data_IF_770915630788
#
_entry.id   IF_770915630788
#
_cell.length_a   1.000
_cell.length_b   1.000
_cell.length_c   1.000
_cell.angle_alpha   90.00
_cell.angle_beta   90.00
_cell.angle_gamma   90.00
#
_symmetry.space_group_name_H-M   'P 1'
#
loop_
_entity.id
_entity.type
_entity.pdbx_description
1 polymer ?
#
# COMPACT_ATOMS: atom_id res chain seq x y z
N UNK A 1 6.79 9.62 24.51
CA UNK A 1 7.52 9.75 23.79
C UNK A 1 8.82 9.01 24.12
N UNK A 2 8.62 7.63 23.85
CA UNK A 2 10.23 6.88 24.28
C UNK A 2 11.70 7.86 24.38
N UNK A 3 12.65 8.55 25.76
CA UNK A 3 13.72 9.05 25.66
C UNK A 3 14.61 8.05 26.02
N UNK A 4 15.57 8.66 25.90
CA UNK A 4 17.16 7.79 26.37
C UNK A 4 17.68 8.94 27.23
N UNK A 5 18.26 8.50 27.99
CA UNK A 5 18.94 9.83 28.87
C UNK A 5 19.90 8.75 29.48
N UNK A 6 21.18 9.60 29.33
CA UNK A 6 22.72 9.34 29.93
C UNK A 6 23.34 10.56 30.12
N UNK A 7 24.00 10.32 31.70
CA UNK A 7 24.52 11.07 32.53
C UNK A 7 26.04 10.92 31.42
N UNK A 8 26.40 11.97 31.10
CA UNK A 8 27.82 11.80 29.99
C UNK A 8 29.24 12.17 30.66
N UNK A 9 28.70 13.48 31.82
CA UNK A 9 30.31 13.91 32.82
C UNK A 9 29.50 14.01 34.17
N UNK A 10 29.96 14.61 35.19
CA UNK A 10 29.73 14.93 36.15
C UNK A 10 29.05 16.18 36.09
N UNK A 11 27.67 16.29 36.86
CA UNK A 11 26.34 16.89 36.63
C UNK A 11 26.51 17.20 34.97
N UNK A 12 26.35 16.49 34.22
CA UNK A 12 26.12 16.59 32.96
C UNK A 12 25.47 15.56 32.62
N UNK A 13 24.17 15.68 31.63
CA UNK A 13 23.03 14.69 31.49
C UNK A 13 22.88 14.77 29.39
N UNK A 14 22.97 13.83 28.64
CA UNK A 14 22.45 13.88 27.48
C UNK A 14 21.32 13.12 27.46
N UNK A 15 20.18 14.16 27.19
CA UNK A 15 18.58 13.29 27.02
C UNK A 15 18.44 13.42 25.34
N UNK A 16 17.70 12.42 24.74
CA UNK A 16 17.19 12.16 23.38
C UNK A 16 15.80 12.16 23.73
N UNK A 17 14.55 12.99 23.13
CA UNK A 17 13.59 12.21 23.04
C UNK A 17 12.83 13.10 21.56
N UNK A 18 11.76 12.90 21.37
CA UNK A 18 10.91 13.12 20.06
C UNK A 18 10.10 14.15 20.11
N UNK A 19 9.62 15.13 19.00
CA UNK A 19 9.01 16.16 19.00
C UNK A 19 8.29 15.45 17.83
N UNK A 20 6.73 16.80 17.74
CA UNK A 20 5.98 16.98 16.32
C UNK A 20 6.62 17.91 15.60
N UNK A 21 6.03 17.14 14.27
CA UNK A 21 7.13 18.25 12.89
C UNK A 21 6.18 19.55 13.07
N UNK A 22 4.88 19.73 13.23
CA UNK A 22 4.01 20.58 13.04
C UNK A 22 2.94 20.15 12.19
N UNK A 23 2.61 20.98 11.43
CA UNK A 23 1.91 20.71 10.11
C UNK A 23 1.97 20.05 8.81
N UNK A 24 1.32 19.13 8.62
CA UNK A 24 1.89 17.58 7.37
C UNK A 24 0.74 17.56 7.06
N UNK A 25 0.55 16.46 5.92
CA UNK A 25 -0.40 16.33 4.94
C UNK A 25 -0.34 14.96 4.62
N UNK A 26 -1.11 14.19 4.12
CA UNK A 26 -1.82 13.20 3.59
C UNK A 26 -2.44 13.62 2.35
N UNK A 27 -2.14 12.56 0.85
CA UNK A 27 -2.77 12.73 -0.14
C UNK A 27 -3.33 10.98 -0.90
N UNK A 28 -4.24 11.09 -0.63
CA UNK A 28 -4.54 9.60 -0.44
C UNK A 28 -6.10 9.32 -1.70
N UNK A 29 -5.42 8.81 -3.03
CA UNK A 29 -6.04 8.46 -4.27
C UNK A 29 -7.38 7.71 -4.18
N UNK A 30 -8.08 7.53 -5.11
CA UNK A 30 -8.81 6.20 -5.40
C UNK A 30 -7.84 4.90 -5.30
N UNK A 31 -9.03 4.19 -4.33
CA UNK A 31 -8.88 2.58 -4.11
C UNK A 31 -10.67 2.05 -3.84
N UNK A 32 -11.24 1.38 -4.51
CA UNK A 32 -12.69 0.96 -4.09
C UNK A 32 -13.26 0.88 -3.20
N UNK A 33 -14.89 1.67 -3.01
CA UNK A 33 -15.69 1.84 -2.04
C UNK A 33 -16.38 0.24 -1.23
N UNK A 34 -16.62 0.16 -0.38
CA UNK A 34 -16.87 -0.86 0.87
C UNK A 34 -18.66 -0.95 0.28
N UNK A 35 -19.02 -2.52 0.56
CA UNK A 35 -20.06 -3.02 0.67
C UNK A 35 -20.49 -2.38 2.10
N UNK A 36 -22.05 -2.04 1.92
CA UNK A 36 -22.62 -1.09 3.37
C UNK A 36 -22.99 -1.68 4.43
N UNK A 37 -23.62 -3.06 4.06
CA UNK A 37 -24.37 -4.21 4.87
C UNK A 37 -23.46 -4.48 5.63
N UNK A 38 -23.06 -4.39 6.70
CA UNK A 38 -22.42 -4.93 7.70
C UNK A 38 -22.51 -3.83 9.44
N UNK A 39 -23.14 -4.90 10.36
CA UNK A 39 -22.68 -4.19 11.59
C UNK A 39 -21.58 -3.64 12.19
N UNK A 40 -21.33 -2.68 12.84
CA UNK A 40 -19.95 -1.65 13.59
C UNK A 40 -19.08 -2.47 13.30
N UNK A 41 -18.39 -4.10 14.20
CA UNK A 41 -17.21 -4.38 14.27
C UNK A 41 -17.07 -4.98 13.31
N UNK A 42 -17.64 -5.13 12.45
CA UNK A 42 -17.04 -6.03 10.72
C UNK A 42 -16.81 -5.00 9.88
N UNK A 43 -16.69 -3.77 10.35
CA UNK A 43 -16.83 -2.72 9.62
C UNK A 43 -15.25 -2.40 9.27
N UNK A 44 -14.12 -2.78 10.30
CA UNK A 44 -12.97 -2.21 10.44
C UNK A 44 -11.75 -3.54 9.37
N UNK A 45 -12.64 -4.76 9.26
CA UNK A 45 -11.82 -5.35 8.58
C UNK A 45 -12.37 -5.27 6.79
N UNK A 46 -13.35 -4.52 6.61
CA UNK A 46 -13.85 -4.30 5.06
C UNK A 46 -13.90 -3.25 5.04
N UNK A 47 -13.40 -2.09 5.90
CA UNK A 47 -12.90 -0.70 4.99
C UNK A 47 -11.96 -0.83 3.93
N UNK A 48 -12.72 -0.66 2.59
CA UNK A 48 -11.74 -0.22 1.62
C UNK A 48 -11.39 0.51 1.68
N UNK A 49 -10.32 1.06 0.53
CA UNK A 49 -8.98 2.50 0.87
C UNK A 49 -9.82 3.57 0.92
N UNK A 50 -10.38 4.53 0.22
CA UNK A 50 -10.89 5.94 0.86
C UNK A 50 -11.49 5.77 1.92
N UNK A 51 -11.79 5.48 3.08
CA UNK A 51 -11.45 5.02 4.40
C UNK A 51 -9.67 4.86 4.87
N UNK A 52 -9.72 3.50 4.67
CA UNK A 52 -8.38 2.81 5.22
C UNK A 52 -6.90 4.05 5.07
N UNK A 53 -6.71 4.10 3.79
CA UNK A 53 -5.95 4.87 3.66
C UNK A 53 -5.78 6.35 4.49
N UNK A 54 -7.02 7.15 4.57
CA UNK A 54 -6.67 7.97 5.68
C UNK A 54 -6.58 8.26 6.89
N UNK A 55 -7.24 6.49 7.50
CA UNK A 55 -6.70 6.07 8.67
C UNK A 55 -5.45 5.34 8.79
N UNK A 56 -4.38 5.43 7.71
CA UNK A 56 -3.04 5.31 7.65
C UNK A 56 -2.17 6.31 8.00
N UNK A 57 -2.82 7.41 8.02
CA UNK A 57 -2.37 9.28 8.30
C UNK A 57 -2.74 9.73 9.70
N UNK A 58 -4.17 9.40 9.00
CA UNK A 58 -5.12 10.45 10.38
C UNK A 58 -4.43 9.83 11.88
N UNK A 59 -4.43 8.77 12.52
CA UNK A 59 -4.48 8.47 14.05
C UNK A 59 -3.16 8.61 14.35
N UNK A 60 -1.96 7.95 13.27
CA UNK A 60 -0.48 8.42 14.00
C UNK A 60 -0.19 9.53 13.63
N UNK A 61 -0.48 10.58 12.80
CA UNK A 61 -0.15 12.05 12.51
C UNK A 61 -0.38 12.70 14.18
N UNK A 62 -2.11 12.80 14.65
CA UNK A 62 -2.27 13.42 15.25
C UNK A 62 -2.24 12.58 16.60
N UNK A 63 -1.92 11.51 17.09
CA UNK A 63 -1.66 11.28 18.01
C UNK A 63 0.28 11.15 18.75
N UNK A 64 0.88 11.62 17.32
CA UNK A 64 2.57 12.28 17.69
C UNK A 64 2.29 14.03 17.44
N UNK A 65 1.03 14.12 17.76
CA UNK A 65 0.87 16.03 18.17
C UNK A 65 1.15 16.60 16.64
N UNK A 66 1.03 16.14 15.25
CA UNK A 66 0.69 17.01 14.37
C UNK A 66 -0.68 17.41 14.15
N UNK A 67 -1.02 18.55 13.35
CA UNK A 67 -1.99 18.98 12.59
C UNK A 67 -2.11 18.39 10.98
N UNK A 68 -2.98 17.52 10.86
CA UNK A 68 -2.96 16.99 9.38
C UNK A 68 -3.71 17.85 8.34
N UNK A 69 -3.31 17.64 7.13
CA UNK A 69 -4.04 18.01 5.93
C UNK A 69 -4.35 16.72 5.03
N UNK A 70 -5.54 16.58 5.03
CA UNK A 70 -6.13 15.01 4.36
C UNK A 70 -6.44 15.84 2.92
N UNK A 71 -6.27 15.40 1.98
CA UNK A 71 -6.66 15.44 0.45
C UNK A 71 -7.29 14.55 -0.06
N UNK A 72 -8.21 14.01 0.29
CA UNK A 72 -8.59 12.34 -0.44
C UNK A 72 -8.99 12.64 -1.69
N UNK A 73 -9.11 10.99 -2.42
CA UNK A 73 -9.68 11.69 -3.99
C UNK A 73 -10.54 12.12 -3.92
N UNK A 74 -10.62 12.92 -5.53
CA UNK A 74 -11.77 13.06 -5.86
C UNK A 74 -12.85 12.54 -6.68
N UNK A 75 -12.90 11.12 -6.60
CA UNK A 75 -14.03 10.09 -7.15
C UNK A 75 -14.53 9.86 -6.11
N UNK A 76 -14.71 9.86 -4.77
CA UNK A 76 -15.00 8.62 -3.70
C UNK A 76 -14.69 9.85 -2.50
N UNK A 77 -15.21 10.80 -2.22
CA UNK A 77 -14.48 11.89 -1.29
C UNK A 77 -15.48 11.43 -0.12
N UNK A 78 -16.42 10.59 0.20
CA UNK A 78 -17.16 10.49 1.10
C UNK A 78 -17.32 10.08 2.18
N UNK A 79 -16.15 8.79 2.40
CA UNK A 79 -15.83 8.38 3.32
C UNK A 79 -14.90 8.76 4.19
N UNK A 80 -13.81 9.83 3.60
CA UNK A 80 -12.57 10.94 4.39
C UNK A 80 -14.01 11.90 4.92
N UNK A 81 -14.50 12.18 4.84
CA UNK A 81 -15.70 13.09 5.20
C UNK A 81 -16.71 12.77 6.40
N UNK A 82 -17.03 11.31 6.06
CA UNK A 82 -17.29 10.45 7.71
C UNK A 82 -16.42 10.75 8.85
N UNK A 83 -14.93 10.74 8.23
CA UNK A 83 -14.14 9.96 9.36
C UNK A 83 -13.87 11.63 10.06
N UNK A 84 -13.99 12.79 9.01
CA UNK A 84 -13.85 13.94 9.70
C UNK A 84 -14.85 14.18 10.64
N UNK A 85 -16.22 14.05 10.31
CA UNK A 85 -17.05 13.65 11.38
C UNK A 85 -16.87 13.10 12.57
N UNK A 86 -16.54 11.86 12.78
CA UNK A 86 -16.57 11.30 13.44
C UNK A 86 -15.22 11.73 14.29
N UNK A 87 -13.89 12.15 13.97
CA UNK A 87 -13.02 12.16 14.61
C UNK A 87 -13.38 14.13 15.62
N UNK A 88 -14.23 14.74 14.91
CA UNK A 88 -14.84 15.86 15.38
C UNK A 88 -15.99 15.57 16.67
N UNK A 89 -16.69 14.63 16.90
CA UNK A 89 -17.69 13.39 17.65
C UNK A 89 -16.61 12.85 18.44
N UNK A 90 -15.65 12.58 18.20
CA UNK A 90 -14.21 11.91 19.18
C UNK A 90 -13.57 13.11 20.01
N UNK A 91 -14.01 14.35 19.76
CA UNK A 91 -12.98 15.44 20.38
C UNK A 91 -11.74 15.91 19.76
N UNK A 92 -11.30 15.90 18.76
CA UNK A 92 -10.64 16.36 18.08
C UNK A 92 -10.50 18.05 18.03
N UNK A 93 -9.56 18.80 18.67
CA UNK A 93 -9.34 20.15 18.30
C UNK A 93 -9.81 20.75 17.22
N UNK A 94 -10.40 21.94 16.97
CA UNK A 94 -10.54 22.22 15.62
C UNK A 94 -9.25 22.61 14.77
N UNK A 95 -9.10 22.58 13.95
CA UNK A 95 -8.08 22.67 12.76
C UNK A 95 -6.98 21.65 12.95
N UNK A 96 -7.20 20.55 14.19
CA UNK A 96 -5.76 19.61 13.78
C UNK A 96 -6.57 18.70 13.23
N UNK A 97 -7.48 17.97 12.05
CA UNK A 97 -7.65 17.53 10.86
C UNK A 97 -8.63 18.38 10.11
N UNK A 98 -7.78 18.59 8.78
CA UNK A 98 -8.39 19.45 7.96
C UNK A 98 -8.90 18.80 6.81
N UNK A 99 -10.04 18.47 5.92
CA UNK A 99 -10.07 17.90 4.82
C UNK A 99 -9.98 19.30 3.41
N UNK A 100 -9.25 19.26 2.72
CA UNK A 100 -9.46 19.65 1.34
C UNK A 100 -9.30 18.66 0.29
N UNK A 101 -10.50 19.22 -0.80
CA UNK A 101 -10.61 18.61 -2.41
C UNK A 101 -9.89 19.04 -3.03
N UNK A 102 -9.63 18.89 -4.51
CA UNK A 102 -9.42 19.08 -5.69
C UNK A 102 -8.67 18.22 -6.07
N UNK A 103 -7.85 18.47 -7.31
CA UNK A 103 -6.96 17.46 -7.71
C UNK A 103 -5.68 18.01 -7.96
N UNK A 104 -4.51 17.41 -9.45
CA UNK A 104 -3.36 18.50 -9.49
C UNK A 104 -3.19 19.80 -8.48
N UNK A 105 -3.74 21.00 -8.86
CA UNK A 105 -3.40 22.16 -8.11
C UNK A 105 -3.32 22.41 -6.52
N UNK A 106 -4.19 21.74 -6.04
CA UNK A 106 -4.12 21.40 -4.43
C UNK A 106 -3.41 20.61 -4.15
N UNK A 107 -2.54 19.64 -4.40
CA UNK A 107 -1.52 18.62 -4.49
C UNK A 107 -0.01 19.60 -4.81
N UNK A 108 -0.02 20.42 -5.74
CA UNK A 108 1.15 21.50 -6.45
C UNK A 108 1.28 22.51 -4.81
N UNK A 109 0.12 22.60 -4.65
CA UNK A 109 -0.30 23.62 -3.65
C UNK A 109 0.52 23.04 -1.97
N UNK A 110 0.48 21.95 -1.43
CA UNK A 110 0.89 21.09 -0.48
C UNK A 110 2.40 20.88 -0.47
N UNK A 111 2.70 20.87 -1.46
CA UNK A 111 4.30 20.76 -1.82
C UNK A 111 4.95 22.02 -1.89
N UNK A 112 4.14 23.22 -2.33
CA UNK A 112 4.53 24.31 -1.96
C UNK A 112 4.64 25.10 -0.96
N UNK A 113 3.52 24.51 -0.10
CA UNK A 113 3.42 25.98 1.11
C UNK A 113 4.52 25.14 2.36
N UNK A 114 5.46 26.18 2.79
CA UNK A 114 6.70 25.92 4.12
C UNK A 114 6.17 25.40 4.88
N UNK A 115 5.07 25.79 5.28
CA UNK A 115 4.68 25.36 6.70
C UNK A 115 4.11 23.89 7.18
N UNK A 116 4.02 23.16 6.01
CA UNK A 116 4.04 21.53 6.11
C UNK A 116 4.99 21.23 5.63
N UNK A 117 5.31 20.12 7.04
CA UNK A 117 6.58 19.47 7.02
C UNK A 117 7.17 18.09 6.55
N UNK A 118 6.07 18.04 6.19
CA UNK A 118 5.77 16.33 5.67
C UNK A 118 4.68 16.17 5.00
N UNK A 119 5.19 15.21 3.67
CA UNK A 119 3.64 14.76 3.22
C UNK A 119 3.60 12.84 2.45
N UNK A 120 2.56 12.64 3.11
CA UNK A 120 2.22 10.97 3.28
C UNK A 120 1.38 10.76 1.98
N UNK A 121 2.12 9.84 1.13
CA UNK A 121 1.29 9.87 -0.49
C UNK A 121 1.04 8.47 -0.90
N UNK A 122 -0.02 7.72 -1.31
CA UNK A 122 -0.37 6.49 -1.77
C UNK A 122 -0.77 7.01 -3.07
N UNK A 123 -0.40 6.15 -4.24
CA UNK A 123 -0.88 6.23 -5.34
C UNK A 123 -0.10 5.58 -6.57
N UNK A 124 -0.39 5.71 -7.54
CA UNK A 124 0.47 5.68 -8.92
C UNK A 124 2.05 5.87 -9.18
N UNK A 125 3.02 5.45 -9.91
CA UNK A 125 3.91 5.83 -9.99
C UNK A 125 4.40 7.30 -10.11
N UNK A 126 3.99 7.55 -11.13
CA UNK A 126 3.71 8.96 -12.09
C UNK A 126 3.73 10.06 -10.68
N UNK A 127 2.64 9.97 -10.47
CA UNK A 127 2.02 11.11 -9.32
C UNK A 127 2.94 11.25 -8.05
N UNK A 128 3.41 9.85 -7.69
CA UNK A 128 4.24 9.66 -6.30
C UNK A 128 5.67 10.18 -6.47
N UNK A 129 6.19 9.86 -7.67
CA UNK A 129 7.20 10.20 -7.89
C UNK A 129 7.50 11.73 -8.08
N UNK A 130 6.55 12.20 -8.66
CA UNK A 130 6.89 13.61 -8.86
C UNK A 130 6.69 14.25 -7.40
N UNK A 131 5.43 13.82 -6.51
CA UNK A 131 5.44 14.42 -5.28
C UNK A 131 6.72 13.80 -4.35
N UNK A 132 7.29 13.40 -4.70
CA UNK A 132 8.58 12.75 -3.97
C UNK A 132 9.65 13.72 -4.59
N UNK A 133 10.08 13.52 -5.89
CA UNK A 133 11.36 14.37 -6.58
C UNK A 133 10.72 15.91 -5.84
N UNK A 134 9.85 16.51 -6.21
CA UNK A 134 9.06 18.25 -5.46
C UNK A 134 9.58 18.24 -4.43
N UNK A 135 8.48 17.29 -3.78
CA UNK A 135 8.72 17.75 -2.40
C UNK A 135 9.93 17.76 -1.48
N UNK A 136 10.83 16.47 -1.60
CA UNK A 136 12.10 16.22 -1.20
C UNK A 136 12.79 17.39 -1.75
N UNK A 137 12.93 17.83 -2.94
CA UNK A 137 13.57 19.49 -2.80
C UNK A 137 13.15 20.50 -2.67
N UNK A 138 12.17 20.88 -1.92
CA UNK A 138 11.72 21.90 -1.10
C UNK A 138 11.92 21.62 0.44
N UNK A 139 12.66 20.53 0.60
CA UNK A 139 13.03 20.22 1.96
C UNK A 139 12.22 19.43 3.21
N UNK A 140 10.90 18.95 2.08
CA UNK A 140 9.71 18.43 2.98
C UNK A 140 10.18 16.80 3.21
N UNK A 141 9.49 15.78 4.42
CA UNK A 141 9.66 14.87 3.94
C UNK A 141 8.61 14.16 3.90
N UNK A 142 8.75 13.51 2.60
CA UNK A 142 8.14 12.37 1.68
C UNK A 142 8.05 11.47 1.71
N UNK A 143 7.19 10.18 2.23
CA UNK A 143 6.71 8.75 2.21
C UNK A 143 5.98 8.64 1.15
N UNK A 144 6.32 8.12 0.13
CA UNK A 144 5.16 7.70 -1.03
C UNK A 144 5.13 6.19 -1.49
N UNK A 145 4.22 5.89 -1.44
CA UNK A 145 3.99 4.40 -1.77
C UNK A 145 3.00 4.43 -3.14
N UNK A 146 3.53 3.77 -3.75
CA UNK A 146 3.53 3.75 -5.14
C UNK A 146 2.81 2.69 -5.78
N UNK A 147 3.04 2.19 -7.41
CA UNK A 147 2.32 1.11 -8.22
C UNK A 147 2.72 -0.37 -7.82
N UNK A 148 1.65 -1.16 -8.18
CA UNK A 148 2.45 -2.70 -8.01
C UNK A 148 2.01 -3.59 -9.02
N UNK A 149 2.67 -4.93 -8.90
CA UNK A 149 2.21 -5.98 -9.82
C UNK A 149 2.79 -7.01 -8.87
N UNK A 150 1.84 -7.64 -7.95
CA UNK A 150 2.46 -8.42 -7.04
C UNK A 150 2.34 -9.69 -7.84
N UNK A 151 3.06 -10.90 -7.51
CA UNK A 151 2.95 -12.24 -7.66
C UNK A 151 2.63 -13.12 -6.86
N UNK A 152 2.11 -14.05 -7.30
CA UNK A 152 1.82 -15.50 -6.39
C UNK A 152 2.31 -16.69 -7.22
N UNK A 153 3.42 -17.55 -7.08
CA UNK A 153 4.11 -18.74 -7.13
C UNK A 153 3.12 -19.53 -6.22
N UNK A 154 3.05 -20.69 -6.85
CA UNK A 154 2.48 -21.80 -6.52
C UNK A 154 3.16 -23.38 -7.11
N UNK A 155 3.51 -23.94 -5.97
CA UNK A 155 4.20 -25.19 -5.85
C UNK A 155 3.63 -26.36 -6.35
N UNK A 156 3.79 -27.24 -6.78
CA UNK A 156 3.32 -28.85 -6.63
C UNK A 156 2.35 -29.62 -5.65
N UNK A 157 3.21 -29.42 -4.78
CA UNK A 157 3.16 -29.76 -2.94
C UNK A 157 2.20 -28.43 -2.26
N UNK A 158 1.82 -28.07 -3.03
CA UNK A 158 0.18 -26.52 -2.41
C UNK A 158 -0.76 -27.16 -2.10
N UNK A 159 -1.22 -27.83 -1.09
CA UNK A 159 -2.98 -27.49 -1.06
C UNK A 159 -3.72 -26.69 -2.20
N UNK A 160 -3.56 -27.80 -3.55
CA UNK A 160 -4.31 -27.21 -4.84
C UNK A 160 -5.73 -26.31 -4.46
N UNK A 161 -6.85 -26.83 -3.54
CA UNK A 161 -7.85 -26.52 -3.30
C UNK A 161 -7.68 -24.46 -3.16
N UNK A 162 -7.26 -24.57 -1.39
CA UNK A 162 -6.95 -23.42 -0.92
C UNK A 162 -6.59 -22.60 -1.47
N UNK A 163 -4.82 -22.79 -2.09
CA UNK A 163 -4.24 -21.84 -2.93
C UNK A 163 -5.31 -21.51 -3.99
N UNK A 164 -5.61 -22.15 -4.91
CA UNK A 164 -6.92 -21.52 -5.76
C UNK A 164 -7.46 -20.53 -5.85
N UNK A 165 -8.80 -21.01 -4.58
CA UNK A 165 -9.41 -20.27 -3.75
C UNK A 165 -9.11 -18.74 -3.01
N UNK A 166 -7.91 -19.05 -2.43
CA UNK A 166 -7.36 -17.72 -2.36
C UNK A 166 -6.80 -16.99 -3.01
N UNK A 167 -5.91 -17.40 -4.44
CA UNK A 167 -5.70 -16.51 -5.36
C UNK A 167 -7.04 -15.48 -6.18
N UNK A 168 -7.69 -16.48 -6.21
CA UNK A 168 -9.22 -15.90 -6.79
C UNK A 168 -9.35 -14.54 -6.08
N UNK A 169 -9.93 -15.27 -4.68
CA UNK A 169 -10.14 -13.83 -3.87
C UNK A 169 -9.55 -12.86 -3.78
N UNK A 170 -8.07 -12.87 -3.96
CA UNK A 170 -6.96 -12.00 -4.29
C UNK A 170 -6.61 -11.40 -5.56
N UNK A 171 -7.17 -12.07 -6.64
CA UNK A 171 -6.96 -10.90 -7.87
C UNK A 171 -8.31 -10.38 -7.93
N UNK A 172 -9.53 -10.73 -7.75
CA UNK A 172 -10.68 -10.40 -8.10
C UNK A 172 -11.60 -9.05 -6.85
N UNK A 173 -10.93 -9.97 -5.88
CA UNK A 173 -11.33 -9.26 -4.79
C UNK A 173 -11.67 -7.45 -4.78
N UNK A 174 -12.17 -6.98 -4.50
CA UNK A 174 -12.96 -5.07 -5.08
C UNK A 174 -12.55 -5.37 -5.85
N UNK A 175 -13.01 -5.64 -7.51
CA UNK A 175 -12.52 -5.92 -8.71
C UNK A 175 -11.27 -6.02 -8.71
N UNK A 176 -10.28 -6.45 -7.85
CA UNK A 176 -8.97 -6.44 -8.73
C UNK A 176 -8.36 -4.23 -8.26
N UNK A 177 -9.16 -3.54 -7.95
CA UNK A 177 -8.13 -1.89 -7.78
C UNK A 177 -7.86 -1.91 -6.16
N UNK A 178 -6.93 -3.27 -6.37
CA UNK A 178 -5.50 -2.25 -4.64
C UNK A 178 -4.25 -2.82 -5.25
N UNK A 179 -4.03 -2.00 -4.35
CA UNK A 179 -2.29 -1.64 -4.71
C UNK A 179 -1.69 -3.53 -4.42
N UNK A 180 -2.35 -4.22 -3.25
CA UNK A 180 -1.62 -5.58 -3.06
C UNK A 180 -2.89 -6.90 -3.79
N UNK A 181 -3.73 -6.53 -4.88
CA UNK A 181 -4.32 -7.14 -5.67
C UNK A 181 -3.20 -8.40 -6.28
N UNK A 182 -3.31 -10.05 -6.24
CA UNK A 182 -2.93 -10.74 -6.90
C UNK A 182 -2.98 -10.51 -8.27
N UNK A 183 -2.39 -9.77 -9.14
CA UNK A 183 -2.50 -9.68 -10.70
C UNK A 183 -1.60 -10.76 -11.62
N UNK A 184 -0.78 -11.65 -10.62
CA UNK A 184 0.22 -12.45 -11.70
C UNK A 184 0.04 -13.71 -10.71
N UNK A 185 0.10 -14.98 -11.23
CA UNK A 185 0.43 -16.26 -11.39
C UNK A 185 1.26 -16.99 -11.75
N UNK A 186 1.98 -17.02 -10.80
CA UNK A 186 3.56 -18.18 -11.88
C UNK A 186 3.40 -19.33 -11.28
N UNK A 187 2.72 -20.38 -12.38
CA UNK A 187 2.87 -21.66 -12.15
C UNK A 187 3.78 -22.62 -12.44
N UNK A 188 4.29 -23.29 -11.37
CA UNK A 188 5.50 -24.07 -11.46
C UNK A 188 5.44 -25.37 -11.80
N UNK A 189 6.42 -25.73 -12.67
CA UNK A 189 5.88 -26.82 -13.31
C UNK A 189 4.51 -27.91 -13.63
N UNK A 190 3.79 -29.26 -13.05
CA UNK A 190 3.23 -29.11 -13.29
C UNK A 190 1.68 -28.49 -12.71
N UNK A 191 1.41 -27.78 -12.12
CA UNK A 191 0.77 -26.84 -11.87
C UNK A 191 -0.10 -26.13 -12.93
N UNK A 192 0.52 -25.86 -13.89
CA UNK A 192 -0.13 -25.59 -15.21
C UNK A 192 -1.62 -26.19 -15.24
N UNK A 193 -1.42 -27.15 -14.80
CA UNK A 193 -2.49 -28.48 -15.71
C UNK A 193 -3.97 -27.67 -14.17
N UNK A 194 -4.00 -26.76 -13.50
CA UNK A 194 -4.43 -26.21 -12.40
C UNK A 194 -5.41 -24.97 -12.98
N UNK A 195 -4.97 -24.96 -14.25
CA UNK A 195 -5.67 -23.45 -14.82
C UNK A 195 -7.11 -24.21 -15.32
N UNK A 196 -7.60 -24.87 -15.25
CA UNK A 196 -8.96 -25.29 -15.15
C UNK A 196 -9.94 -24.96 -14.40
N UNK A 197 -9.61 -25.60 -13.37
CA UNK A 197 -10.05 -25.39 -12.12
C UNK A 197 -9.97 -23.65 -11.39
N UNK A 198 -8.97 -22.91 -11.61
CA UNK A 198 -8.83 -21.75 -11.53
C UNK A 198 -9.76 -20.73 -12.33
N UNK A 199 -9.97 -21.44 -13.36
CA UNK A 199 -11.05 -20.78 -14.44
C UNK A 199 -12.52 -21.00 -14.23
N UNK A 200 -12.46 -22.10 -13.67
CA UNK A 200 -13.72 -22.78 -13.13
C UNK A 200 -14.53 -21.61 -11.99
N UNK A 201 -13.17 -21.77 -10.79
CA UNK A 201 -13.63 -21.17 -9.83
C UNK A 201 -14.15 -19.53 -10.09
N UNK A 202 -13.38 -19.20 -10.83
CA UNK A 202 -13.10 -17.19 -11.33
C UNK A 202 -14.51 -17.19 -11.85
N UNK A 203 -14.92 -18.31 -12.43
CA UNK A 203 -16.47 -18.12 -13.11
C UNK A 203 -17.54 -18.12 -12.76
N UNK A 204 -17.40 -18.76 -11.55
CA UNK A 204 -18.21 -18.77 -9.91
C UNK A 204 -18.44 -17.49 -9.40
N UNK A 205 -17.80 -16.30 -9.89
CA UNK A 205 -17.76 -15.25 -9.18
C UNK A 205 -18.76 -14.24 -9.62
N UNK A 206 -19.85 -13.83 -9.01
CA UNK A 206 -21.05 -13.01 -9.36
C UNK A 206 -20.51 -11.46 -9.36
N UNK A 207 -20.78 -11.00 -10.59
CA UNK A 207 -20.45 -9.26 -10.63
C UNK A 207 -21.92 -8.57 -10.07
N UNK A 208 -21.70 -7.84 -9.56
CA UNK A 208 -23.11 -7.00 -9.30
C UNK A 208 -22.87 -5.68 -8.62
N UNK A 209 -24.25 -5.01 -7.90
CA UNK A 209 -23.84 -3.80 -7.24
C UNK A 209 -23.07 -3.77 -5.53
N UNK A 210 -22.76 -3.14 -5.61
CA UNK A 210 -21.93 -3.07 -3.93
C UNK A 210 -22.86 -3.06 -2.54
N UNK A 211 -24.32 -3.16 -3.15
CA UNK A 211 -25.28 -3.48 -2.46
C UNK A 211 -26.23 -4.60 -1.75
N UNK A 212 -25.94 -5.48 -2.92
CA UNK A 212 -26.34 -6.56 -2.92
C UNK A 212 -25.40 -7.72 -2.37
N UNK A 213 -25.70 -8.47 -1.10
CA UNK A 213 -25.14 -9.09 -0.48
C UNK A 213 -24.80 -10.46 -1.35
N UNK A 214 -25.29 -10.70 -2.35
CA UNK A 214 -24.30 -11.92 -3.17
C UNK A 214 -22.99 -11.67 -4.36
N UNK A 215 -23.27 -10.31 -3.90
CA UNK A 215 -22.12 -9.45 -5.63
C UNK A 215 -20.74 -10.14 -4.48
N UNK A 216 -20.06 -10.71 -5.52
CA UNK A 216 -18.28 -10.73 -5.22
C UNK A 216 -17.77 -9.86 -5.69
N UNK A 217 -17.79 -9.17 -7.16
CA UNK A 217 -17.41 -8.18 -7.94
C UNK A 217 -18.07 -7.33 -8.21
N UNK A 218 -17.60 -5.70 -7.66
CA UNK A 218 -18.00 -4.86 -8.25
C UNK A 218 -17.88 -3.75 -9.08
N UNK A 219 -18.57 -2.52 -9.72
CA UNK A 219 -17.98 -1.69 -10.71
C UNK A 219 -16.71 -1.41 -10.74
N UNK A 220 -15.74 -1.23 -11.57
CA UNK A 220 -14.46 -0.28 -11.25
C UNK A 220 -14.63 1.34 -11.49
N UNK A 221 -13.98 1.54 -11.11
CA UNK A 221 -14.59 3.52 -10.64
C UNK A 221 -14.69 3.99 -11.99
N UNK A 222 -14.72 4.01 -13.04
CA UNK A 222 -14.91 4.97 -13.99
C UNK A 222 -14.79 4.66 -15.00
N UNK A 223 -15.64 5.15 -16.47
CA UNK A 223 -15.95 4.44 -17.90
C UNK A 223 -13.92 4.20 -18.47
N UNK A 224 -13.27 5.37 -17.92
CA UNK A 224 -11.85 5.12 -18.41
C UNK A 224 -11.12 4.18 -17.96
N UNK A 225 -11.50 3.74 -16.40
CA UNK A 225 -10.94 2.96 -15.79
C UNK A 225 -11.30 1.58 -16.36
N UNK A 226 -12.36 1.23 -16.69
CA UNK A 226 -13.17 0.12 -17.70
C UNK A 226 -12.18 -0.11 -19.33
N UNK A 227 -12.19 1.31 -19.94
CA UNK A 227 -11.86 1.23 -21.13
C UNK A 227 -10.09 0.57 -21.32
N UNK A 228 -9.41 1.52 -20.01
CA UNK A 228 -8.34 0.71 -20.28
C UNK A 228 -7.94 -0.71 -19.87
N UNK A 229 -8.68 -1.54 -18.48
CA UNK A 229 -8.95 -2.57 -18.67
C UNK A 229 -8.96 -3.68 -20.13
N UNK A 230 -10.34 -3.33 -20.18
CA UNK A 230 -10.26 -3.85 -21.88
C UNK A 230 -9.18 -3.57 -22.84
N UNK A 231 -8.86 -2.62 -22.75
CA UNK A 231 -7.58 -2.50 -23.59
C UNK A 231 -6.46 -2.96 -23.48
N UNK A 232 -5.95 -3.36 -21.99
CA UNK A 232 -5.18 -3.79 -21.71
C UNK A 232 -5.31 -5.47 -22.12
N UNK A 233 -6.57 -6.22 -21.45
CA UNK A 233 -7.24 -7.35 -21.83
C UNK A 233 -7.07 -7.80 -23.33
N UNK A 234 -7.22 -6.75 -24.35
CA UNK A 234 -7.45 -6.76 -25.83
C UNK A 234 -5.61 -7.02 -26.38
N UNK A 235 -4.79 -5.86 -25.70
CA UNK A 235 -3.30 -6.16 -26.05
C UNK A 235 -2.69 -7.39 -25.98
N UNK A 236 -3.21 -7.90 -24.29
CA UNK A 236 -2.60 -9.52 -24.40
C UNK A 236 -3.11 -10.28 -25.69
N UNK A 237 -3.95 -10.40 -25.93
CA UNK A 237 -4.56 -11.53 -27.08
C UNK A 237 -3.90 -10.86 -28.19
N UNK A 238 -3.33 -9.96 -28.61
CA UNK A 238 -3.11 -9.42 -30.01
C UNK A 238 -1.59 -9.54 -30.06
N UNK A 239 -0.86 -9.81 -28.87
CA UNK A 239 0.44 -10.25 -28.03
C UNK A 239 0.61 -11.05 -28.16
N UNK A 240 -0.52 -12.51 -28.44
CA UNK A 240 -0.37 -14.17 -28.10
C UNK A 240 -0.40 -14.74 -27.16
N UNK A 241 -1.24 -13.76 -25.83
CA UNK A 241 -1.87 -14.31 -25.05
C UNK A 241 -3.23 -15.43 -25.60
N UNK A 242 -3.15 -15.82 -24.47
CA UNK A 242 -4.94 -16.54 -24.56
C UNK A 242 -5.63 -16.57 -23.62
N UNK A 243 -7.32 -15.75 -23.74
CA UNK A 243 -8.19 -15.78 -22.67
C UNK A 243 -8.74 -16.86 -22.68
N UNK A 244 -8.58 -17.54 -21.21
CA UNK A 244 -9.30 -18.48 -20.68
C UNK A 244 -10.97 -17.92 -20.26
N UNK A 245 -11.07 -16.84 -19.70
CA UNK A 245 -12.43 -16.35 -19.31
C UNK A 245 -11.96 -14.99 -19.83
N UNK A 246 -13.42 -14.40 -20.61
CA UNK A 246 -13.22 -13.14 -20.90
C UNK A 246 -14.23 -12.06 -20.27
N UNK A 247 -13.91 -11.28 -19.21
CA UNK A 247 -14.66 -10.72 -18.79
C UNK A 247 -15.37 -8.92 -19.16
N UNK A 248 -14.77 -8.70 -20.66
CA UNK A 248 -15.15 -7.42 -21.25
C UNK A 248 -16.10 -7.61 -21.57
N UNK A 249 -16.73 -6.46 -22.03
CA UNK A 249 -18.22 -6.58 -22.57
C UNK A 249 -19.57 -6.57 -21.64
N UNK A 250 -19.24 -7.46 -20.06
CA UNK A 250 -20.17 -7.79 -19.21
C UNK A 250 -20.66 -6.53 -19.21
N UNK A 251 -21.99 -7.10 -19.09
CA UNK A 251 -23.20 -6.01 -18.63
C UNK A 251 -24.31 -6.59 -17.72
N UNK A 252 -24.15 -5.69 -16.27
CA UNK A 252 -25.02 -6.09 -15.17
C UNK A 252 -26.79 -5.99 -15.86
N UNK A 253 -27.21 -6.80 -15.77
CA UNK A 253 -29.04 -6.92 -16.04
C UNK A 253 -30.03 -5.58 -15.28
N UNK A 254 -28.95 -5.74 -14.00
CA UNK A 254 -29.84 -4.77 -13.10
C UNK A 254 -29.06 -3.17 -13.39
N UNK A 255 -28.34 -3.46 -13.55
CA UNK A 255 -27.48 -2.04 -13.77
C UNK A 255 -26.32 -1.67 -15.26
N UNK A 256 -27.33 -1.69 -16.13
CA UNK A 256 -26.60 -2.07 -17.61
C UNK A 256 -25.63 -0.59 -18.02
N UNK A 257 -25.79 0.49 -17.05
CA UNK A 257 -24.61 1.43 -17.31
C UNK A 257 -23.67 1.70 -16.37
N UNK A 258 -23.12 0.58 -15.52
CA UNK A 258 -22.27 0.92 -14.65
C UNK A 258 -20.51 0.45 -15.54
N UNK A 259 -19.74 0.70 -15.11
CA UNK A 259 -18.42 0.82 -15.12
C UNK A 259 -17.85 -1.02 -15.22
N UNK A 260 -18.48 -1.80 -16.08
CA UNK A 260 -18.52 -3.45 -15.75
C UNK A 260 -17.05 -4.39 -16.16
N UNK A 261 -16.13 -4.39 -15.52
CA UNK A 261 -15.59 -5.62 -15.83
C UNK A 261 -15.47 -6.88 -15.50
N UNK A 262 -16.00 -8.12 -16.17
CA UNK A 262 -15.83 -9.43 -15.40
C UNK A 262 -14.53 -9.97 -15.37
N UNK A 263 -14.59 -11.15 -14.57
CA UNK A 263 -13.26 -11.80 -14.11
C UNK A 263 -12.35 -12.39 -15.26
N UNK A 264 -12.01 -12.17 -15.49
CA UNK A 264 -10.68 -12.30 -16.57
C UNK A 264 -9.38 -12.77 -16.37
N UNK A 265 -8.53 -14.01 -17.18
CA UNK A 265 -8.27 -15.13 -16.81
C UNK A 265 -7.40 -15.21 -18.28
N UNK A 266 -6.52 -14.97 -18.29
CA UNK A 266 -5.09 -14.71 -19.13
C UNK A 266 -4.19 -15.81 -18.95
N UNK A 267 -3.34 -16.35 -20.00
CA UNK A 267 -2.78 -17.69 -19.68
C UNK A 267 -1.83 -17.41 -21.24
N UNK A 268 -0.63 -18.28 -20.82
CA UNK A 268 0.58 -17.60 -22.23
C UNK A 268 1.34 -16.22 -21.39
N UNK A 269 0.71 -15.60 -20.91
CA UNK A 269 1.78 -14.60 -21.11
C UNK A 269 2.97 -14.56 -20.85
N UNK A 270 3.89 -13.69 -21.42
CA UNK A 270 4.99 -13.25 -21.48
C UNK A 270 5.35 -11.63 -20.57
N UNK A 271 6.67 -12.14 -20.39
CA UNK A 271 7.44 -10.43 -19.50
C UNK A 271 7.46 -9.27 -20.19
N UNK A 272 7.48 -9.36 -21.71
CA UNK A 272 7.58 -8.06 -23.18
C UNK A 272 5.99 -7.95 -22.94
N UNK A 273 4.77 -8.36 -22.62
CA UNK A 273 4.59 -7.83 -23.08
C UNK A 273 3.02 -6.67 -22.09
N UNK A 274 2.59 -5.80 -22.75
CA UNK A 274 1.72 -4.61 -22.34
C UNK A 274 1.03 -5.18 -21.22
N UNK A 275 0.08 -6.38 -21.39
CA UNK A 275 -0.83 -6.61 -19.83
C UNK A 275 0.40 -7.31 -18.68
N UNK A 276 1.57 -7.54 -18.82
CA UNK A 276 2.72 -8.00 -17.63
C UNK A 276 3.07 -6.80 -17.00
N UNK A 277 3.77 -5.77 -17.97
CA UNK A 277 4.52 -5.17 -17.25
C UNK A 277 3.83 -3.68 -16.75
N UNK A 278 2.19 -3.37 -17.19
CA UNK A 278 1.19 -2.29 -17.12
C UNK A 278 0.71 -3.13 -15.86
N UNK A 279 0.43 -1.77 -14.64
CA UNK A 279 -0.63 -2.49 -13.71
C UNK A 279 -2.05 -2.02 -14.44
N UNK A 280 -2.58 -3.73 -14.52
CA UNK A 280 -3.99 -3.41 -14.77
C UNK A 280 -5.34 -2.52 -14.12
N UNK A 281 -5.47 -2.68 -12.70
CA UNK A 281 -5.91 -2.13 -11.88
C UNK A 281 -7.03 -2.74 -12.06
N UNK A 282 -7.61 -4.15 -12.17
CA UNK A 282 -9.07 -4.11 -12.46
C UNK A 282 -9.03 -6.10 -12.26
N UNK A 283 -10.42 -6.65 -12.47
CA UNK A 283 -10.92 -8.36 -12.33
C UNK A 283 -10.17 -8.98 -13.16
N UNK A 284 -8.55 -8.85 -13.40
CA UNK A 284 -7.99 -9.78 -14.37
C UNK A 284 -6.52 -10.20 -13.29
N UNK A 285 -6.61 -11.35 -14.08
CA UNK A 285 -5.18 -12.19 -13.25
C UNK A 285 -5.03 -13.31 -14.81
N UNK A 286 -3.50 -12.79 -14.43
CA UNK A 286 -2.61 -13.17 -15.69
C UNK A 286 -1.70 -14.15 -15.21
N UNK A 287 -1.76 -15.26 -15.85
CA UNK A 287 -0.82 -17.09 -15.61
C UNK A 287 0.36 -17.31 -16.23
N UNK A 288 1.25 -17.46 -15.41
CA UNK A 288 2.89 -17.27 -16.25
C UNK A 288 3.44 -18.72 -16.01
N UNK A 289 4.19 -19.65 -16.52
CA UNK A 289 4.28 -20.94 -16.42
C UNK A 289 5.92 -20.73 -16.32
N UNK A 290 6.83 -21.63 -15.57
CA UNK A 290 7.82 -21.99 -15.55
C UNK A 290 8.22 -22.90 -14.66
N UNK A 291 9.60 -23.76 -14.64
CA UNK A 291 10.03 -25.09 -14.89
C UNK A 291 10.92 -25.17 -12.73
N UNK A 292 10.82 -24.13 -12.81
CA UNK A 292 11.62 -24.15 -11.26
C UNK A 292 10.98 -23.36 -9.89
N UNK A 293 11.07 -23.17 -8.52
CA UNK A 293 11.21 -22.14 -7.93
C UNK A 293 12.15 -21.18 -8.10
N UNK A 294 13.68 -21.53 -8.61
CA UNK A 294 14.52 -20.42 -8.74
C UNK A 294 13.88 -19.51 -9.84
N UNK A 295 13.42 -20.10 -11.27
CA UNK A 295 12.98 -19.18 -12.29
C UNK A 295 12.03 -18.32 -11.98
N UNK A 296 10.92 -18.73 -10.59
CA UNK A 296 9.76 -18.54 -10.54
C UNK A 296 10.32 -17.05 -9.55
N UNK A 297 11.46 -17.18 -8.74
CA UNK A 297 11.92 -16.22 -7.74
C UNK A 297 12.47 -15.64 -9.23
N UNK A 298 13.42 -15.76 -9.73
CA UNK A 298 14.01 -14.68 -10.53
C UNK A 298 13.19 -13.88 -11.90
N UNK A 299 12.74 -14.50 -11.84
CA UNK A 299 11.10 -13.82 -12.96
C UNK A 299 10.43 -12.83 -11.74
N UNK A 300 9.81 -12.96 -10.57
CA UNK A 300 9.57 -12.32 -9.68
C UNK A 300 10.30 -11.08 -9.63
N UNK A 301 11.45 -11.36 -9.15
CA UNK A 301 12.56 -10.43 -9.08
C UNK A 301 13.08 -9.27 -10.14
N UNK A 302 12.69 -9.91 -11.21
CA UNK A 302 12.75 -9.06 -12.48
C UNK A 302 11.81 -7.78 -12.36
N UNK A 303 10.96 -7.79 -11.90
CA UNK A 303 9.62 -7.25 -12.19
C UNK A 303 10.18 -5.53 -11.25
N UNK A 304 9.68 -4.39 -11.62
CA UNK A 304 10.22 -3.50 -11.73
C UNK A 304 10.00 -2.78 -10.10
N UNK A 305 8.41 -3.54 -9.69
CA UNK A 305 7.68 -3.41 -8.68
C UNK A 305 8.03 -4.21 -7.60
N UNK A 306 8.07 -3.80 -6.25
CA UNK A 306 8.31 -4.57 -5.52
C UNK A 306 7.25 -5.02 -4.37
N UNK A 307 6.15 -4.16 -4.38
CA UNK A 307 5.33 -4.45 -3.34
C UNK A 307 4.71 -5.21 -2.57
N UNK A 308 4.37 -6.78 -3.25
CA UNK A 308 4.50 -7.39 -2.40
C UNK A 308 4.30 -9.06 -3.92
N UNK A 309 4.63 -10.15 -2.77
CA UNK A 309 4.58 -11.71 -3.32
C UNK A 309 4.11 -12.60 -2.40
N UNK A 310 3.78 -13.99 -2.79
CA UNK A 310 3.08 -14.96 -2.06
C UNK A 310 3.96 -15.75 -2.68
N UNK A 311 3.85 -17.16 -1.95
CA UNK A 311 4.20 -18.73 -2.35
C UNK A 311 3.29 -19.28 -1.53
N UNK A 312 2.79 -20.67 -2.25
CA UNK A 312 2.07 -21.56 -1.45
C UNK A 312 2.71 -22.90 -2.19
N UNK A 313 2.63 -23.35 -0.66
CA UNK A 313 3.60 -24.47 -0.58
C UNK A 313 3.47 -25.31 0.76
N UNK A 314 3.67 -26.74 0.90
CA UNK A 314 3.23 -27.30 2.42
C UNK A 314 5.03 -27.32 2.38
N UNK A 315 6.25 -27.41 1.54
CA UNK A 315 7.46 -27.16 2.27
C UNK A 315 8.00 -26.50 2.79
N UNK A 316 8.51 -26.38 4.21
CA UNK A 316 9.14 -25.17 4.82
C UNK A 316 10.38 -24.98 4.22
N UNK A 317 11.49 -25.96 3.25
CA UNK A 317 12.19 -25.63 2.68
C UNK A 317 12.44 -24.44 1.86
N UNK A 318 11.34 -24.66 0.67
CA UNK A 318 10.84 -23.86 -0.30
C UNK A 318 10.06 -22.64 0.10
N UNK A 319 9.48 -22.38 1.19
CA UNK A 319 9.38 -21.25 2.14
C UNK A 319 10.30 -20.29 2.67
N UNK A 320 11.36 -20.97 2.88
CA UNK A 320 12.56 -20.65 3.70
C UNK A 320 13.32 -20.15 2.42
N UNK A 321 13.56 -20.80 1.43
CA UNK A 321 14.29 -20.26 -0.19
C UNK A 321 14.33 -19.22 -0.48
N UNK A 322 12.45 -19.40 -0.37
CA UNK A 322 11.33 -17.65 -1.00
C UNK A 322 11.94 -16.93 -0.19
N UNK A 323 11.66 -16.96 0.60
CA UNK A 323 11.40 -15.86 1.63
C UNK A 323 13.12 -15.13 1.85
N UNK A 324 14.25 -15.66 1.13
CA UNK A 324 15.06 -15.40 1.83
C UNK A 324 15.47 -14.57 0.55
N UNK A 325 15.38 -15.06 -0.74
CA UNK A 325 15.46 -14.71 -1.95
C UNK A 325 14.59 -13.77 -2.67
N UNK A 326 13.15 -13.45 -1.92
CA UNK A 326 12.52 -13.09 -2.65
C UNK A 326 13.00 -11.03 -2.35
N UNK A 327 12.75 -10.34 -3.50
CA UNK A 327 12.66 -8.51 -3.40
C UNK A 327 11.82 -8.26 -2.65
N UNK A 328 9.97 -8.72 -2.97
CA UNK A 328 9.16 -8.01 -2.64
C UNK A 328 9.21 -7.79 -0.83
N UNK A 329 8.94 -6.54 -0.83
CA UNK A 329 9.17 -5.99 0.63
C UNK A 329 8.09 -6.39 1.61
N UNK A 330 6.64 -7.14 1.22
CA UNK A 330 5.71 -7.92 1.99
C UNK A 330 5.77 -9.26 1.19
N UNK A 331 5.94 -10.50 1.78
CA UNK A 331 6.36 -11.33 1.30
C UNK A 331 4.85 -12.18 1.94
N UNK A 332 4.48 -13.31 1.41
CA UNK A 332 3.16 -14.18 2.04
C UNK A 332 3.71 -15.76 1.96
N UNK A 333 3.45 -16.54 2.85
CA UNK A 333 3.58 -18.04 2.95
C UNK A 333 2.31 -18.32 2.85
N UNK A 334 1.79 -18.98 2.06
CA UNK A 334 0.10 -19.21 2.17
C UNK A 334 -0.82 -18.29 2.38
N UNK A 335 -0.48 -16.98 2.39
CA UNK A 335 -1.43 -16.01 2.25
C UNK A 335 -1.33 -15.48 1.09
N UNK A 336 -2.06 -15.43 0.31
CA UNK A 336 -1.80 -13.97 -0.96
C UNK A 336 -1.79 -12.69 -0.78
N UNK A 337 -2.52 -11.94 0.48
CA UNK A 337 -2.10 -10.66 0.53
C UNK A 337 -1.31 -10.25 1.66
N UNK A 338 -0.62 -10.59 2.14
CA UNK A 338 0.03 -10.15 3.35
C UNK A 338 0.25 -8.79 3.90
N UNK A 339 -0.64 -7.99 3.93
CA UNK A 339 -0.74 -6.53 4.33
C UNK A 339 -0.57 -6.85 5.90
N UNK A 340 0.58 -5.94 6.52
CA UNK A 340 0.87 -6.06 7.70
C UNK A 340 -0.08 -5.51 8.56
N UNK A 341 -0.25 -6.26 10.09
CA UNK A 341 -1.38 -5.48 10.76
C UNK A 341 -0.57 -4.35 11.10
N UNK A 342 -1.31 -3.19 11.46
CA UNK A 342 -0.85 -1.74 11.89
C UNK A 342 0.57 -1.41 12.55
N UNK A 343 0.46 -2.58 13.91
CA UNK A 343 1.90 -2.56 14.52
C UNK A 343 2.98 -2.90 13.89
N UNK A 344 2.82 -3.48 13.08
CA UNK A 344 3.61 -3.36 11.26
C UNK A 344 3.79 -2.45 10.52
N UNK A 345 4.60 -2.32 9.69
CA UNK A 345 4.58 -1.29 8.44
C UNK A 345 4.40 -2.19 7.04
N UNK A 346 3.83 -0.96 6.65
CA UNK A 346 3.58 -1.36 5.16
C UNK A 346 4.85 -1.34 4.47
N UNK A 347 5.76 -2.10 3.45
CA UNK A 347 6.69 -2.73 3.13
C UNK A 347 6.98 -2.63 1.86
N UNK A 348 6.85 -1.37 0.71
CA UNK A 348 7.00 -1.42 -0.77
C UNK A 348 8.50 -1.17 -0.76
N UNK A 349 8.74 -1.97 -1.84
CA UNK A 349 10.42 -2.31 -2.32
C UNK A 349 10.28 -2.29 -3.82
N UNK A 350 11.36 -1.32 -4.15
CA UNK A 350 11.74 -1.35 -5.84
C UNK A 350 11.30 0.10 -5.91
N UNK A 351 10.64 0.21 -7.12
CA UNK A 351 9.45 1.48 -7.77
C UNK A 351 8.47 1.05 -6.99
N UNK A 352 7.90 0.10 -6.75
CA UNK A 352 7.01 0.33 -5.50
C UNK A 352 6.35 1.39 -4.39
N UNK A 353 7.82 1.97 -3.88
CA UNK A 353 8.19 3.19 -2.75
C UNK A 353 8.91 3.86 -3.13
N UNK A 354 8.94 5.42 -2.84
CA UNK A 354 9.99 6.01 -3.41
C UNK A 354 10.66 6.96 -2.26
N UNK A 355 12.29 6.63 -2.68
CA UNK A 355 13.03 6.75 -2.04
C UNK A 355 14.15 5.39 -1.46
N UNK A 356 13.61 4.55 -2.17
CA UNK A 356 14.26 3.31 -1.72
C UNK A 356 13.90 2.95 -0.47
N UNK A 357 12.74 2.78 -0.02
CA UNK A 357 11.99 2.57 1.47
C UNK A 357 12.68 3.06 2.37
N UNK A 358 13.10 4.66 2.23
CA UNK A 358 13.99 4.77 3.96
C UNK A 358 12.53 5.50 4.73
N UNK A 359 11.74 5.33 4.09
CA UNK A 359 10.15 6.18 5.50
C UNK A 359 8.99 4.45 4.76
N UNK A 360 8.92 3.72 5.57
CA UNK A 360 7.52 3.20 5.72
C UNK A 360 6.33 3.81 6.54
N UNK A 361 4.85 3.24 6.02
CA UNK A 361 3.48 3.47 6.35
C UNK A 361 3.33 3.01 8.06
N UNK A 362 2.81 3.43 8.67
CA UNK A 362 2.37 3.01 9.64
C UNK A 362 3.12 2.30 10.95
N UNK A 363 2.79 2.10 11.83
CA UNK A 363 3.94 0.91 12.25
C UNK A 363 5.50 2.16 13.39
N UNK A 364 5.79 1.29 13.19
CA UNK A 364 7.73 1.99 14.21
C UNK A 364 7.80 3.45 13.26
N UNK A 365 8.69 3.34 12.01
CA UNK A 365 8.48 4.03 10.63
C UNK A 365 7.87 4.93 10.60
N UNK A 366 6.23 4.57 10.73
CA UNK A 366 5.35 5.90 10.45
C UNK A 366 5.52 6.46 11.91
N UNK A 367 5.51 6.84 13.24
CA UNK A 367 5.78 7.43 14.20
C UNK A 367 7.21 8.33 14.17
N UNK A 368 8.46 7.42 13.68
CA UNK A 368 10.15 7.94 13.06
C UNK A 368 9.23 9.48 12.15
N UNK A 369 8.63 8.93 11.22
CA UNK A 369 8.02 10.09 9.46
C UNK A 369 7.56 11.02 10.26
N UNK A 370 6.53 11.08 11.95
CA UNK A 370 5.83 11.56 11.81
C UNK A 370 6.44 12.85 13.13
N UNK A 371 8.37 12.51 13.51
CA UNK A 371 8.22 13.28 14.61
C UNK A 371 9.84 13.16 14.30
N UNK A 372 10.65 14.27 14.99
CA UNK A 372 11.83 14.39 15.12
C UNK A 372 12.63 14.38 15.87
N UNK A 373 14.00 13.86 16.48
CA UNK A 373 14.89 13.50 17.12
C UNK A 373 15.13 15.06 17.92
N UNK A 374 14.92 15.57 18.74
CA UNK A 374 16.07 16.17 19.51
C UNK A 374 16.46 16.20 21.26
N UNK A 375 17.91 16.42 21.11
CA UNK A 375 18.44 15.73 21.96
C UNK A 375 19.51 17.26 22.45
N UNK A 376 19.14 17.19 23.75
CA UNK A 376 19.85 17.82 25.03
C UNK A 376 20.59 17.75 25.63
N UNK A 377 22.09 18.36 25.29
CA UNK A 377 23.14 17.67 26.56
C UNK A 377 22.99 19.46 27.64
N UNK A 378 22.28 19.15 28.66
CA UNK A 378 22.12 19.93 30.08
C UNK A 378 23.68 19.78 31.21
N UNK A 379 23.96 21.04 31.91
CA UNK A 379 25.06 20.66 32.66
C UNK A 379 24.44 22.18 33.50
N UNK A 380 24.36 21.46 35.04
CA UNK A 380 23.89 22.38 36.37
C UNK A 380 25.14 22.55 37.22
N UNK A 381 25.20 23.37 36.89
CA UNK A 381 26.80 23.59 38.20
C UNK A 381 25.55 24.20 39.10
N UNK A 382 26.77 23.80 40.53
CA UNK A 382 26.26 24.09 41.99
C UNK A 382 26.61 26.13 42.16
N UNK A 383 26.11 27.08 42.48
CA UNK A 383 26.77 28.34 43.25
C UNK A 383 28.12 28.06 43.86
N UNK A 384 27.98 27.26 44.39
CA UNK A 384 29.62 26.85 45.24
C UNK A 384 30.50 26.67 44.56
N UNK A 385 30.51 26.45 43.11
CA UNK A 385 31.52 25.99 42.05
C UNK A 385 31.70 27.56 41.37
N UNK A 386 32.04 28.78 41.99
CA UNK A 386 32.35 29.98 41.41
C UNK A 386 33.58 29.94 40.20
N UNK A 387 32.92 30.43 39.05
CA UNK A 387 33.72 30.59 37.63
C UNK A 387 35.05 31.10 38.22
N UNK A 388 36.05 30.41 38.37
CA UNK A 388 37.83 30.46 38.73
C UNK A 388 38.56 30.84 37.54
N UNK A 389 37.86 30.55 36.34
CA UNK A 389 38.53 31.35 34.93
C UNK A 389 37.71 30.06 34.08
N UNK A 390 38.19 31.15 32.68
CA UNK A 390 37.16 30.60 31.41
C UNK A 390 37.68 28.98 30.98
N UNK A 391 37.03 27.90 31.37
CA UNK A 391 37.98 27.12 30.44
C UNK A 391 37.30 26.40 29.33
N UNK A 392 38.04 26.00 28.10
CA UNK A 392 37.97 25.80 26.86
C UNK A 392 38.10 24.39 26.30
N UNK A 393 38.59 23.33 27.67
CA UNK A 393 38.74 22.21 27.55
C UNK A 393 36.80 21.43 27.35
N UNK A 394 36.36 20.69 26.54
CA UNK A 394 35.14 20.07 26.53
C UNK A 394 34.86 18.84 27.65
N UNK A 395 33.80 18.83 28.00
CA UNK A 395 33.74 17.66 29.09
C UNK A 395 34.18 16.27 28.45
N UNK A 396 34.75 15.72 29.21
CA UNK A 396 35.24 14.04 29.34
C UNK A 396 33.99 12.97 29.45
N UNK A 397 33.37 12.14 29.16
CA UNK A 397 32.83 11.17 29.61
C UNK A 397 33.77 10.48 30.46
N UNK A 398 32.73 9.68 31.37
CA UNK A 398 33.54 8.98 32.75
C UNK A 398 33.63 7.75 32.05
#
# INVERSE_FOLDING_TARGET
MLGEVLEVAKDMETKSYREPLGIVAAICPFSTPPHPSIKFISLLMKLDFPAMIPLWSIPIATATGNCLILKPSERDPGAAMILAEIAEKAGFPKGVLNIVHGAAKTVDFIIDEPQIKAISFVGSNHVGEYIFERGSAKGKRVQANLGAKNHAVILPDANKHDALNSIVGAAFGAAGQRCMALSTLVMVGETKEWLSKLVDSATALKVGGGFDDTTHIGPVISPQSRERIEHLITSAQEEGASILLDGRGYKSDKYPNGNWVGPTVITNVKVHMKCYREEIFGPVLICLSVDSLEEAISLVNANEYGNGAAIFTRSGSAAAYFQRNIEAGQVGINVPIPVPLPMFSFTGNKKSVAGGGASYFYGKPGLQFYTQLKTVTSLWKSDEDGIKSVEVSMPTPR
#
